data_IF_732475641311
#
_entry.id   IF_732475641311
#
_cell.length_a   1.000
_cell.length_b   1.000
_cell.length_c   1.000
_cell.angle_alpha   90.00
_cell.angle_beta   90.00
_cell.angle_gamma   90.00
#
_symmetry.space_group_name_H-M   'P 1'
#
loop_
_entity.id
_entity.type
_entity.pdbx_description
1 polymer ?
#
# COMPACT_ATOMS: atom_id res chain seq x y z
N UNK A 1 5.51 14.59 22.32
CA UNK A 1 4.08 14.06 22.88
C UNK A 1 4.39 12.62 22.85
N UNK A 2 4.33 11.83 21.77
CA UNK A 2 4.57 10.50 21.46
C UNK A 2 5.63 9.83 22.27
N UNK A 3 7.18 10.42 22.24
CA UNK A 3 8.15 9.52 22.87
C UNK A 3 8.00 9.31 24.04
N UNK A 4 7.15 10.50 24.71
CA UNK A 4 7.08 10.15 26.23
C UNK A 4 5.75 9.05 26.44
N UNK A 5 5.06 9.08 25.67
CA UNK A 5 4.24 8.19 25.70
C UNK A 5 4.58 6.40 25.38
N UNK A 6 5.23 6.44 24.64
CA UNK A 6 6.41 5.33 24.49
C UNK A 6 7.21 4.71 25.20
N UNK A 7 7.56 5.35 26.12
CA UNK A 7 8.14 5.31 27.25
C UNK A 7 7.40 4.75 28.60
N UNK A 8 6.37 5.06 28.54
CA UNK A 8 5.36 4.26 29.64
C UNK A 8 3.94 3.67 29.59
N UNK A 9 3.98 3.22 28.27
CA UNK A 9 3.36 2.17 27.46
C UNK A 9 3.78 1.04 26.99
N UNK A 10 3.62 0.11 26.54
CA UNK A 10 3.61 -1.28 26.24
C UNK A 10 2.89 -0.92 24.90
N UNK A 11 3.47 -1.43 23.56
CA UNK A 11 2.36 -2.01 23.00
C UNK A 11 2.45 -2.83 22.41
N UNK A 12 0.81 -3.18 22.28
CA UNK A 12 0.74 -4.79 22.00
C UNK A 12 0.22 -4.64 20.84
N UNK A 13 0.02 -5.55 20.07
CA UNK A 13 -1.06 -6.50 18.55
C UNK A 13 -2.24 -6.68 19.60
N UNK A 14 -2.33 -6.69 20.59
CA UNK A 14 -4.08 -7.00 21.17
C UNK A 14 -4.75 -5.94 21.53
N UNK A 15 -3.95 -4.88 21.40
CA UNK A 15 -4.82 -3.13 21.51
C UNK A 15 -5.70 -3.13 20.18
N UNK A 16 -5.05 -3.49 19.19
CA UNK A 16 -5.14 -3.26 17.95
C UNK A 16 -5.94 -4.85 17.29
N UNK A 17 -6.79 -5.59 18.47
CA UNK A 17 -7.35 -6.67 18.10
C UNK A 17 -8.73 -6.42 17.31
N UNK A 18 -9.44 -5.21 17.19
CA UNK A 18 -10.52 -5.02 16.21
C UNK A 18 -10.02 -4.74 14.76
N UNK A 19 -10.40 -5.26 13.88
CA UNK A 19 -9.93 -4.91 12.28
C UNK A 19 -10.22 -3.53 11.73
N UNK A 20 -9.48 -3.05 11.24
CA UNK A 20 -9.08 -1.24 10.51
C UNK A 20 -11.13 -1.61 10.13
N UNK A 21 -11.52 -2.56 9.20
CA UNK A 21 -12.54 -2.77 9.00
C UNK A 21 -13.44 -3.94 8.53
N UNK A 22 -14.89 -4.08 8.76
CA UNK A 22 -15.29 -4.77 8.87
C UNK A 22 -15.33 -6.06 7.72
N UNK A 23 -15.06 -7.22 7.92
CA UNK A 23 -15.00 -8.21 6.88
C UNK A 23 -16.07 -8.00 5.81
N UNK A 24 -15.94 -8.33 4.52
CA UNK A 24 -16.79 -8.68 3.21
C UNK A 24 -18.12 -8.82 3.63
N UNK A 25 -17.91 -9.73 4.44
CA UNK A 25 -19.34 -10.63 5.06
C UNK A 25 -19.77 -9.77 5.85
N UNK A 26 -19.60 -9.04 6.57
CA UNK A 26 -20.58 -7.82 7.29
C UNK A 26 -21.46 -6.95 6.27
N UNK A 27 -22.68 -7.45 6.05
CA UNK A 27 -23.47 -7.28 5.26
C UNK A 27 -23.95 -5.92 5.41
N UNK A 28 -24.67 -5.65 7.17
CA UNK A 28 -25.44 -4.81 7.78
C UNK A 28 -24.59 -3.08 7.87
N UNK A 29 -22.94 -3.48 7.94
CA UNK A 29 -22.11 -1.98 7.37
C UNK A 29 -22.26 -2.11 6.20
N UNK A 30 -21.90 -2.56 5.30
CA UNK A 30 -21.63 -2.49 3.73
C UNK A 30 -23.01 -2.12 3.13
N UNK A 31 -23.89 -2.62 3.27
CA UNK A 31 -25.17 -1.80 2.72
C UNK A 31 -25.86 -0.63 3.46
N UNK A 32 -25.37 -0.18 4.23
CA UNK A 32 -25.45 0.83 4.97
C UNK A 32 -24.73 2.14 4.31
N UNK A 33 -23.36 1.69 3.66
CA UNK A 33 -22.20 2.90 3.28
C UNK A 33 -22.14 2.96 2.06
N UNK A 34 -22.22 1.38 1.29
CA UNK A 34 -22.49 1.61 -0.15
C UNK A 34 -23.80 1.54 -1.29
N UNK A 35 -23.98 2.02 -2.36
CA UNK A 35 -24.92 2.59 -3.26
C UNK A 35 -24.01 1.14 -4.65
N UNK A 36 -25.37 0.86 -5.12
CA UNK A 36 -25.74 0.20 -5.92
C UNK A 36 -24.81 0.95 -7.40
N UNK A 37 -24.31 2.25 -7.36
CA UNK A 37 -23.33 2.96 -8.16
C UNK A 37 -22.17 2.35 -8.82
N UNK A 38 -21.67 1.47 -7.40
CA UNK A 38 -20.43 0.45 -7.31
C UNK A 38 -20.17 -0.35 -8.27
N UNK A 39 -21.77 -1.03 -8.48
CA UNK A 39 -21.90 -2.11 -9.06
C UNK A 39 -22.07 -1.76 -10.37
N UNK A 40 -22.78 -1.09 -11.09
CA UNK A 40 -22.44 -0.38 -12.54
C UNK A 40 -20.74 -0.19 -12.80
N UNK A 41 -20.38 0.72 -11.95
CA UNK A 41 -19.17 0.85 -11.92
C UNK A 41 -18.09 -0.11 -12.09
N UNK A 42 -18.13 -1.84 -11.41
CA UNK A 42 -17.53 -2.40 -11.45
C UNK A 42 -18.10 -3.33 -12.68
N UNK A 43 -19.01 -3.70 -13.30
CA UNK A 43 -19.41 -4.06 -14.05
C UNK A 43 -19.07 -3.69 -15.37
N UNK A 44 -18.76 -2.07 -15.49
CA UNK A 44 -18.03 -1.51 -16.55
C UNK A 44 -16.28 -1.54 -16.63
N UNK A 45 -15.93 -1.84 -15.39
CA UNK A 45 -14.37 -2.25 -15.42
C UNK A 45 -14.24 -3.59 -15.68
N UNK A 46 -15.26 -4.27 -14.84
CA UNK A 46 -14.95 -6.13 -15.49
C UNK A 46 -14.36 -6.03 -16.86
N UNK A 47 -14.95 -6.03 -18.18
CA UNK A 47 -15.17 -5.73 -19.16
C UNK A 47 -13.47 -4.87 -19.78
N UNK A 48 -13.02 -4.75 -19.41
CA UNK A 48 -11.62 -3.86 -19.80
C UNK A 48 -10.49 -5.06 -19.43
N UNK A 49 -9.69 -4.69 -20.19
CA UNK A 49 -8.25 -5.70 -19.97
C UNK A 49 -7.46 -4.75 -18.96
N UNK A 50 -6.75 -5.95 -18.17
CA UNK A 50 -5.36 -5.55 -17.67
C UNK A 50 -4.31 -4.86 -18.17
N UNK A 51 -3.73 -3.48 -17.76
CA UNK A 51 -2.58 -2.83 -18.78
C UNK A 51 -1.80 -3.62 -18.66
N UNK A 52 -0.96 -3.53 -19.50
CA UNK A 52 0.69 -4.19 -19.49
C UNK A 52 1.34 -3.23 -19.12
N UNK A 53 2.21 -3.33 -18.44
CA UNK A 53 3.47 -2.45 -18.19
C UNK A 53 5.03 -2.84 -18.37
N UNK A 54 5.34 -2.46 -19.62
CA UNK A 54 6.77 -2.91 -20.34
C UNK A 54 7.63 -2.50 -19.90
N UNK A 55 8.75 -2.69 -19.62
CA UNK A 55 10.28 -2.48 -19.58
C UNK A 55 10.40 -1.11 -20.28
N UNK A 56 10.15 -1.35 -21.55
CA UNK A 56 9.89 0.37 -22.21
C UNK A 56 9.53 1.34 -22.05
N UNK A 57 8.09 1.05 -21.00
CA UNK A 57 7.74 2.26 -20.65
C UNK A 57 8.54 2.74 -18.86
N UNK A 58 8.74 1.92 -18.53
CA UNK A 58 9.97 2.08 -17.34
C UNK A 58 10.85 3.38 -17.64
N UNK A 59 12.02 2.86 -18.89
CA UNK A 59 13.06 3.15 -19.67
C UNK A 59 12.57 4.75 -19.94
N UNK A 60 11.30 5.19 -20.77
CA UNK A 60 10.64 6.30 -21.17
C UNK A 60 10.96 7.64 -20.04
N UNK A 61 11.29 7.23 -19.12
CA UNK A 61 11.35 8.34 -17.89
C UNK A 61 12.80 9.04 -17.95
N UNK A 62 13.43 8.22 -17.97
CA UNK A 62 14.72 8.08 -18.06
C UNK A 62 15.40 8.52 -19.13
N UNK A 63 15.00 8.28 -20.73
CA UNK A 63 15.15 8.66 -22.02
C UNK A 63 14.49 9.87 -22.03
N UNK A 64 13.38 10.60 -21.70
CA UNK A 64 12.57 11.19 -22.27
C UNK A 64 11.85 12.02 -21.58
N UNK A 65 11.94 11.79 -20.19
CA UNK A 65 10.96 12.33 -19.40
C UNK A 65 9.82 12.24 -19.04
N UNK A 66 9.63 11.03 -19.70
CA UNK A 66 8.18 10.78 -20.17
C UNK A 66 7.56 10.07 -19.14
N UNK A 67 6.83 10.47 -18.10
CA UNK A 67 6.58 10.18 -16.97
C UNK A 67 5.15 8.88 -16.96
N UNK A 68 3.81 9.53 -18.37
CA UNK A 68 2.56 9.02 -17.96
C UNK A 68 2.68 7.20 -19.21
N UNK A 69 3.92 7.01 -19.64
CA UNK A 69 3.99 5.86 -20.13
C UNK A 69 4.13 4.92 -19.72
N UNK A 70 4.92 5.22 -18.31
CA UNK A 70 4.72 3.34 -17.28
C UNK A 70 3.57 3.97 -16.01
N UNK A 71 3.70 5.48 -15.92
CA UNK A 71 1.86 5.92 -14.71
C UNK A 71 0.86 5.66 -15.08
N UNK A 72 0.57 5.61 -15.74
CA UNK A 72 -0.55 5.62 -16.88
C UNK A 72 -1.12 3.83 -16.80
N UNK A 73 -0.82 3.32 -16.98
CA UNK A 73 -1.24 1.46 -17.03
C UNK A 73 -0.76 1.44 -15.27
N UNK A 74 -0.11 1.72 -14.76
CA UNK A 74 0.20 1.37 -13.31
C UNK A 74 -0.95 2.32 -12.62
N UNK A 75 -1.80 3.52 -12.19
CA UNK A 75 -2.26 3.38 -11.99
C UNK A 75 -4.06 3.59 -12.18
N UNK A 76 -4.07 2.97 -13.54
CA UNK A 76 -5.06 2.06 -14.33
C UNK A 76 -4.90 0.91 -13.69
N UNK A 77 -4.19 0.04 -13.49
CA UNK A 77 -4.37 -1.35 -12.90
C UNK A 77 -4.92 -1.22 -11.34
N UNK A 78 -4.69 -0.13 -10.63
CA UNK A 78 -4.92 0.17 -9.22
C UNK A 78 -6.53 0.47 -9.08
N UNK A 79 -6.50 1.92 -10.11
CA UNK A 79 -7.92 1.97 -9.98
C UNK A 79 -9.22 1.10 -10.33
N UNK A 80 -8.45 0.61 -11.46
CA UNK A 80 -9.45 -1.23 -11.59
C UNK A 80 -9.93 -1.96 -10.74
N UNK A 81 -8.89 -2.24 -9.58
CA UNK A 81 -8.85 -3.29 -8.90
C UNK A 81 -9.85 -2.76 -7.34
N UNK A 82 -9.67 -1.06 -7.25
CA UNK A 82 -10.34 -0.38 -6.19
C UNK A 82 -11.77 -0.49 -6.73
N UNK A 83 -12.02 -0.33 -7.55
CA UNK A 83 -13.67 -0.32 -7.89
C UNK A 83 -13.85 -1.75 -8.12
N UNK A 84 -13.33 -2.50 -8.48
CA UNK A 84 -14.18 -3.90 -8.54
C UNK A 84 -13.79 -4.19 -7.08
N UNK A 85 -13.44 -4.25 -5.74
CA UNK A 85 -13.53 -4.40 -4.81
C UNK A 85 -14.49 -3.66 -3.81
N UNK A 86 -15.05 -2.76 -4.49
CA UNK A 86 -16.19 -1.55 -3.78
C UNK A 86 -17.49 -2.16 -4.62
N UNK A 87 -17.51 -2.74 -6.01
CA UNK A 87 -18.46 -3.10 -6.41
C UNK A 87 -18.54 -4.63 -5.57
N UNK A 88 -18.26 -5.31 -5.22
CA UNK A 88 -17.76 -7.16 -4.66
C UNK A 88 -18.66 -7.20 -3.17
N UNK A 89 -17.84 -5.79 -2.48
CA UNK A 89 -18.69 -5.26 -1.56
C UNK A 89 -19.91 -4.72 -0.88
N UNK A 90 -20.44 -4.02 -2.15
CA UNK A 90 -21.96 -3.29 -2.93
C UNK A 90 -22.69 -4.69 -2.56
N UNK A 91 -22.26 -5.60 -3.60
CA UNK A 91 -22.78 -6.59 -4.27
C UNK A 91 -22.97 -8.31 -3.44
N UNK A 92 -21.51 -8.18 -2.95
CA UNK A 92 -20.78 -9.70 -2.33
C UNK A 92 -22.10 -10.88 -2.96
N UNK A 93 -21.91 -11.25 -4.38
CA UNK A 93 -22.14 -12.24 -5.02
C UNK A 93 -21.02 -13.47 -5.34
N UNK A 94 -19.67 -12.88 -5.04
CA UNK A 94 -18.62 -13.46 -5.48
C UNK A 94 -18.23 -13.10 -7.21
N UNK A 95 -19.09 -12.43 -7.56
CA UNK A 95 -18.82 -12.22 -9.26
C UNK A 95 -17.59 -11.58 -9.58
N UNK A 96 -17.04 -10.31 -9.28
CA UNK A 96 -15.78 -9.86 -9.01
C UNK A 96 -14.45 -10.54 -8.78
N UNK A 97 -14.56 -11.28 -7.77
CA UNK A 97 -13.88 -11.91 -7.16
C UNK A 97 -12.70 -12.69 -7.44
N UNK A 98 -12.72 -13.04 -9.04
CA UNK A 98 -11.82 -13.71 -9.87
C UNK A 98 -11.19 -12.93 -10.60
N UNK A 99 -11.99 -11.47 -11.13
CA UNK A 99 -10.83 -10.17 -11.36
C UNK A 99 -10.15 -9.55 -10.16
N UNK A 100 -10.32 -9.57 -9.31
CA UNK A 100 -9.59 -9.17 -7.63
C UNK A 100 -8.38 -9.67 -7.95
N UNK A 101 -9.03 -11.08 -7.86
CA UNK A 101 -7.40 -12.13 -7.40
C UNK A 101 -6.28 -11.65 -8.52
N UNK A 102 -6.89 -11.77 -9.57
CA UNK A 102 -6.22 -11.13 -11.01
C UNK A 102 -5.39 -10.30 -11.22
N UNK A 103 -6.17 -9.03 -10.56
CA UNK A 103 -5.53 -8.23 -9.98
C UNK A 103 -4.34 -7.97 -8.83
N UNK A 104 -5.01 -8.53 -7.74
CA UNK A 104 -3.98 -8.96 -6.64
C UNK A 104 -2.23 -9.62 -7.37
N UNK A 105 -2.58 -10.18 -7.83
CA UNK A 105 -2.09 -11.51 -8.52
C UNK A 105 -0.61 -10.52 -9.46
N UNK A 106 -1.40 -9.78 -10.59
CA UNK A 106 -0.50 -9.03 -11.40
C UNK A 106 0.44 -8.16 -10.51
N UNK A 107 -0.34 -7.56 -9.26
CA UNK A 107 0.32 -6.38 -8.46
C UNK A 107 1.62 -6.97 -7.63
N UNK A 108 1.24 -8.21 -7.49
CA UNK A 108 2.47 -9.22 -7.11
C UNK A 108 3.37 -9.79 -7.79
N UNK A 109 3.05 -9.57 -9.37
CA UNK A 109 4.40 -10.09 -10.17
C UNK A 109 5.02 -8.35 -10.75
N UNK A 110 4.20 -7.58 -10.08
CA UNK A 110 5.14 -6.12 -10.74
C UNK A 110 6.81 -6.00 -10.00
N UNK A 111 7.57 -5.88 -10.66
CA UNK A 111 9.08 -6.26 -10.15
C UNK A 111 9.12 -4.66 -9.42
N UNK A 112 8.61 -3.56 -8.99
CA UNK A 112 8.93 -2.55 -8.17
C UNK A 112 7.06 -1.65 -7.66
N UNK A 113 6.71 -1.74 -6.79
CA UNK A 113 5.50 -1.28 -6.36
C UNK A 113 5.65 0.09 -6.65
N UNK A 114 6.65 1.05 -7.14
CA UNK A 114 6.60 2.66 -6.95
C UNK A 114 6.40 2.61 -8.24
N UNK A 115 6.91 4.52 -8.80
CA UNK A 115 6.79 4.87 -10.50
C UNK A 115 8.19 4.95 -10.85
N UNK A 116 8.53 4.89 -12.31
CA UNK A 116 9.79 5.14 -12.69
C UNK A 116 10.43 6.21 -12.71
N UNK A 117 9.16 7.23 -12.09
CA UNK A 117 10.19 8.63 -12.09
C UNK A 117 11.05 8.81 -10.52
N UNK A 118 10.45 8.08 -9.61
CA UNK A 118 11.09 7.46 -8.68
C UNK A 118 12.31 6.51 -8.16
N UNK A 119 12.33 5.85 -9.45
CA UNK A 119 13.39 4.95 -9.27
C UNK A 119 14.66 5.17 -9.49
N UNK A 120 14.88 6.53 -9.81
CA UNK A 120 16.31 7.46 -9.23
C UNK A 120 16.81 7.00 -7.51
N UNK A 121 16.02 6.59 -7.08
CA UNK A 121 16.42 6.54 -5.30
C UNK A 121 16.13 4.89 -4.81
N UNK A 122 16.37 4.30 -5.69
CA UNK A 122 16.49 2.90 -5.60
C UNK A 122 17.74 2.22 -6.32
N UNK A 123 18.81 1.55 -5.01
CA UNK A 123 19.96 1.66 -5.44
C UNK A 123 20.33 0.58 -6.68
N UNK A 124 20.83 0.91 -7.79
CA UNK A 124 21.40 -0.11 -9.01
C UNK A 124 20.11 0.29 -9.91
N UNK A 125 19.33 1.09 -9.81
CA UNK A 125 18.45 0.86 -11.02
C UNK A 125 18.50 2.17 -11.13
N UNK A 126 18.19 2.56 -13.22
CA UNK A 126 18.72 3.48 -13.98
C UNK A 126 17.53 3.58 -15.12
N UNK A 127 17.66 2.49 -15.94
CA UNK A 127 16.73 1.89 -16.76
C UNK A 127 15.21 1.20 -16.45
N UNK A 128 15.87 0.20 -15.38
CA UNK A 128 14.96 -0.35 -14.77
C UNK A 128 14.77 -0.52 -13.41
N UNK A 129 13.71 -0.89 -12.34
CA UNK A 129 13.52 -1.25 -11.15
C UNK A 129 14.91 -2.39 -10.71
N UNK A 130 15.69 -2.20 -10.16
CA UNK A 130 16.82 -3.42 -9.09
C UNK A 130 15.27 -4.35 -8.68
N UNK A 131 15.38 -5.58 -8.62
CA UNK A 131 14.51 -6.66 -7.74
C UNK A 131 14.97 -6.80 -6.62
N UNK A 132 16.01 -6.72 -6.58
CA UNK A 132 17.33 -6.87 -5.20
C UNK A 132 16.94 -5.98 -3.84
N UNK A 133 16.86 -4.42 -4.78
CA UNK A 133 16.77 -4.03 -3.22
C UNK A 133 15.70 -3.08 -3.68
N UNK A 134 14.67 -3.33 -2.29
CA UNK A 134 13.19 -2.45 -2.45
C UNK A 134 13.13 -1.15 -1.72
N UNK A 135 12.64 0.04 -2.80
CA UNK A 135 12.58 1.08 -1.96
C UNK A 135 11.08 1.24 -1.89
N UNK A 136 10.68 1.87 0.02
CA UNK A 136 9.22 2.36 -0.23
C UNK A 136 9.18 3.73 -0.76
N UNK A 137 8.31 4.10 -1.74
CA UNK A 137 7.70 5.21 -2.44
C UNK A 137 6.42 5.66 -1.75
N UNK A 138 5.87 6.41 -1.74
CA UNK A 138 4.20 7.11 -1.95
C UNK A 138 3.84 5.45 -2.41
N UNK A 139 3.68 5.03 -3.43
CA UNK A 139 3.08 4.37 -4.15
C UNK A 139 3.48 2.78 -3.75
N UNK A 140 4.51 2.79 -3.24
CA UNK A 140 4.91 1.55 -2.96
C UNK A 140 4.20 1.16 -1.55
N UNK A 141 4.32 2.09 -0.96
CA UNK A 141 3.00 2.55 0.01
C UNK A 141 1.51 2.22 -0.15
N UNK A 142 1.36 2.20 -0.95
CA UNK A 142 0.04 2.45 -1.11
C UNK A 142 -0.56 1.57 -2.16
N UNK A 143 0.40 0.99 -2.48
CA UNK A 143 0.06 -0.67 -3.20
C UNK A 143 0.38 -1.75 -2.24
N UNK A 144 0.82 -1.56 -1.22
CA UNK A 144 1.14 -2.45 0.08
C UNK A 144 -0.30 -2.48 0.96
N UNK A 145 -0.90 -0.75 1.27
CA UNK A 145 -1.69 -0.56 1.89
C UNK A 145 -2.89 -1.66 1.12
N UNK A 146 -3.57 -1.11 -0.20
CA UNK A 146 -4.18 -1.94 -1.16
C UNK A 146 -4.67 -3.56 -0.79
N UNK A 147 -3.41 -3.79 -1.28
CA UNK A 147 -2.85 -5.11 -0.83
C UNK A 147 -3.49 -5.77 0.84
N UNK A 148 -2.93 -4.93 1.37
CA UNK A 148 -3.76 -5.55 3.19
C UNK A 148 -4.74 -5.25 3.40
N UNK A 149 -5.24 -4.19 2.82
CA UNK A 149 -7.08 -4.34 2.87
C UNK A 149 -7.44 -5.00 2.41
N UNK A 150 -7.42 -5.39 0.97
CA UNK A 150 -7.58 -6.70 0.20
C UNK A 150 -7.80 -8.06 0.98
N UNK A 151 -6.54 -8.35 1.48
CA UNK A 151 -6.21 -9.47 2.14
C UNK A 151 -7.04 -9.57 3.91
N UNK A 152 -7.33 -8.16 4.62
CA UNK A 152 -8.08 -8.26 5.78
C UNK A 152 -9.78 -8.07 5.17
N UNK A 153 -10.13 -7.79 4.24
CA UNK A 153 -11.52 -7.41 3.48
C UNK A 153 -12.28 -9.12 3.50
N UNK A 154 -11.46 -9.79 2.77
CA UNK A 154 -12.30 -10.93 1.99
C UNK A 154 -10.91 -11.83 2.19
N UNK A 155 -9.94 -12.16 3.27
CA UNK A 155 -9.83 -13.40 3.83
C UNK A 155 -10.36 -14.80 3.34
N UNK A 156 -11.34 -14.95 3.72
CA UNK A 156 -12.38 -16.15 3.80
C UNK A 156 -12.53 -17.06 2.39
N UNK A 157 -12.91 -15.24 1.58
CA UNK A 157 -13.37 -15.40 -0.26
C UNK A 157 -12.55 -15.73 -0.78
N UNK A 158 -11.25 -15.49 -0.31
CA UNK A 158 -9.99 -15.37 -1.20
C UNK A 158 -9.77 -16.90 -0.88
N UNK A 159 -9.73 -17.04 0.67
CA UNK A 159 -8.76 -18.53 0.86
C UNK A 159 -9.78 -19.66 0.77
N UNK A 160 -10.95 -19.84 0.43
CA UNK A 160 -12.04 -20.43 -0.36
C UNK A 160 -11.34 -20.86 -1.95
N UNK A 161 -11.47 -19.48 -2.85
CA UNK A 161 -11.37 -19.49 -4.23
C UNK A 161 -9.17 -19.83 -4.19
N UNK A 162 -8.65 -19.41 -3.70
CA UNK A 162 -7.18 -19.39 -4.17
C UNK A 162 -6.54 -18.98 -2.90
N UNK A 163 -6.41 -20.19 -2.32
CA UNK A 163 -5.52 -20.10 -0.88
C UNK A 163 -4.20 -19.52 -1.05
N UNK A 164 -3.49 -19.89 -1.99
CA UNK A 164 -1.72 -19.48 -2.74
C UNK A 164 -1.59 -18.41 -2.72
N UNK A 165 -2.50 -17.14 -3.15
CA UNK A 165 -3.38 -15.91 -3.03
C UNK A 165 -2.73 -15.55 -1.75
N UNK A 166 -3.02 -15.74 -0.96
CA UNK A 166 -3.00 -14.75 0.52
C UNK A 166 -1.26 -15.37 0.92
N UNK A 167 -0.83 -16.52 0.75
CA UNK A 167 0.48 -16.46 0.78
C UNK A 167 1.45 -15.83 0.08
N UNK A 168 1.11 -15.45 -1.20
CA UNK A 168 1.50 -14.55 -2.30
C UNK A 168 1.92 -13.02 -1.93
N UNK A 169 0.23 -12.94 -1.08
CA UNK A 169 0.36 -11.36 -0.86
C UNK A 169 1.34 -11.30 0.65
N UNK A 170 1.05 -12.51 1.55
CA UNK A 170 2.20 -12.43 3.20
C UNK A 170 3.53 -12.27 2.38
N UNK A 171 3.98 -12.68 1.54
CA UNK A 171 5.27 -12.99 0.78
C UNK A 171 5.89 -11.60 0.33
N UNK A 172 4.73 -10.96 -0.55
CA UNK A 172 5.77 -9.86 -1.04
C UNK A 172 5.46 -8.90 -0.31
N UNK A 173 4.23 -8.54 0.66
CA UNK A 173 4.35 -7.44 1.86
C UNK A 173 5.37 -7.95 2.49
N UNK A 174 5.49 -8.70 3.11
CA UNK A 174 6.66 -9.21 4.01
C UNK A 174 8.58 -8.68 3.38
N UNK A 175 8.45 -9.23 2.11
CA UNK A 175 10.21 -9.32 1.26
C UNK A 175 10.16 -7.53 0.96
N UNK A 176 8.84 -6.67 0.53
CA UNK A 176 9.16 -5.00 0.02
C UNK A 176 8.86 -4.47 1.11
N UNK A 177 8.25 -4.66 2.00
CA UNK A 177 7.72 -3.69 3.26
C UNK A 177 8.43 -3.75 4.37
N UNK A 178 7.83 -5.18 4.72
CA UNK A 178 7.76 -5.14 6.64
C UNK A 178 9.31 -5.05 7.02
N UNK A 179 9.95 -5.77 5.80
CA UNK A 179 11.24 -6.74 5.68
C UNK A 179 12.11 -5.19 5.61
N UNK A 180 11.93 -4.75 4.56
CA UNK A 180 12.69 -2.77 4.25
C UNK A 180 12.71 -2.17 5.17
N UNK A 181 11.48 -2.27 5.81
CA UNK A 181 10.99 -0.95 6.69
C UNK A 181 11.97 -1.19 8.43
N UNK A 182 11.77 -2.18 8.51
CA UNK A 182 12.62 -2.95 9.73
C UNK A 182 13.80 -2.82 10.09
N UNK A 183 14.76 -2.48 8.47
CA UNK A 183 16.06 -2.96 8.10
C UNK A 183 16.45 -1.43 8.98
N UNK A 184 17.74 -1.78 8.32
CA UNK A 184 18.54 -0.50 9.14
C UNK A 184 18.85 0.56 7.45
N UNK A 185 17.72 0.30 6.73
CA UNK A 185 17.84 1.48 5.25
C UNK A 185 17.19 2.74 6.06
N UNK A 186 18.01 3.70 5.75
CA UNK A 186 17.30 5.24 6.10
C UNK A 186 16.94 5.63 4.44
N UNK A 187 15.15 5.66 4.17
CA UNK A 187 14.43 6.32 3.09
C UNK A 187 14.61 8.05 3.32
N UNK A 188 14.98 8.62 2.67
CA UNK A 188 15.20 10.25 2.96
C UNK A 188 13.85 10.61 3.08
N UNK A 189 13.25 10.37 3.52
CA UNK A 189 11.61 10.71 3.87
C UNK A 189 11.57 10.63 5.24
N UNK A 190 12.14 9.68 6.20
CA UNK A 190 11.85 9.07 7.46
C UNK A 190 12.47 10.35 8.20
N UNK A 191 13.57 11.51 7.85
CA UNK A 191 13.73 12.45 8.67
C UNK A 191 14.67 12.59 9.65
N UNK A 192 15.66 11.38 9.39
CA UNK A 192 16.62 11.21 10.41
C UNK A 192 18.20 12.05 10.05
N UNK A 193 18.27 12.64 8.52
CA UNK A 193 18.92 13.28 8.19
C UNK A 193 18.97 14.98 7.81
N UNK A 194 17.17 14.94 6.96
CA UNK A 194 16.93 16.22 7.20
C UNK A 194 15.35 16.22 7.78
N UNK A 195 14.66 17.26 7.80
CA UNK A 195 13.50 17.43 7.83
C UNK A 195 12.92 16.78 6.82
N UNK A 196 11.60 15.76 7.01
CA UNK A 196 11.01 15.08 6.32
C UNK A 196 9.89 16.43 5.51
N UNK A 197 9.35 15.72 4.02
CA UNK A 197 7.79 16.43 3.69
C UNK A 197 6.94 15.50 3.81
N UNK A 198 5.57 16.49 3.01
CA UNK A 198 4.80 14.76 3.14
C UNK A 198 4.53 13.71 2.70
N UNK A 199 5.93 12.84 2.46
CA UNK A 199 6.24 11.55 2.09
C UNK A 199 6.10 11.23 3.46
N UNK A 200 6.51 11.78 4.18
CA UNK A 200 6.53 10.79 5.82
C UNK A 200 4.97 10.47 6.61
N UNK A 201 4.46 11.64 6.55
CA UNK A 201 2.80 10.94 7.25
C UNK A 201 2.33 10.22 6.06
N UNK A 202 2.13 10.64 4.55
CA UNK A 202 1.78 9.55 3.38
C UNK A 202 2.37 8.00 4.22
N UNK A 203 3.56 8.01 3.67
CA UNK A 203 3.82 6.51 4.05
C UNK A 203 4.03 6.06 5.29
N UNK A 204 3.89 6.82 6.63
CA UNK A 204 3.96 5.81 7.42
C UNK A 204 2.20 5.59 7.92
N UNK A 205 1.10 6.63 7.32
CA UNK A 205 0.00 6.04 7.49
C UNK A 205 -0.81 4.83 6.53
N UNK A 206 0.12 4.94 5.55
CA UNK A 206 -0.22 3.10 5.14
C UNK A 206 0.47 1.92 5.33
N UNK A 207 1.59 2.34 5.79
CA UNK A 207 2.58 1.55 6.58
C UNK A 207 1.56 0.70 7.82
N UNK A 208 1.22 2.26 8.45
CA UNK A 208 0.41 1.77 9.68
C UNK A 208 -1.07 0.77 9.36
N UNK A 209 -1.62 0.95 8.12
CA UNK A 209 -2.46 0.12 7.56
C UNK A 209 -2.28 -1.32 7.65
N UNK A 210 -0.91 -1.37 6.77
CA UNK A 210 -0.16 -2.68 6.81
C UNK A 210 0.08 -3.37 8.15
N UNK A 211 0.73 -2.93 8.71
CA UNK A 211 0.79 -3.54 10.03
C UNK A 211 -0.16 -3.74 11.19
N UNK A 212 -0.85 -3.25 11.01
CA UNK A 212 -2.64 -3.88 11.89
C UNK A 212 -3.55 -4.29 10.93
N UNK A 213 -3.38 -4.79 9.29
CA UNK A 213 -3.94 -5.57 9.08
C UNK A 213 -3.43 -7.11 8.25
N UNK A 214 -1.96 -7.20 8.29
CA UNK A 214 -1.09 -8.21 8.03
C UNK A 214 -0.70 -9.10 8.88
N UNK A 215 -0.44 -10.24 8.96
CA UNK A 215 -0.46 -11.60 10.09
C UNK A 215 1.56 -11.37 10.35
N UNK A 216 1.90 -9.86 10.82
CA UNK A 216 3.10 -9.93 11.70
C UNK A 216 3.30 -10.25 12.89
N UNK A 217 4.38 -10.85 12.94
CA UNK A 217 5.14 -11.06 14.59
C UNK A 217 4.84 -10.11 15.46
N UNK A 218 4.39 -10.32 16.61
CA UNK A 218 4.32 -9.16 17.46
C UNK A 218 5.52 -8.39 18.17
N UNK A 219 7.22 -9.34 17.64
CA UNK A 219 8.00 -8.18 17.91
C UNK A 219 8.20 -7.31 16.64
N UNK A 220 8.04 -7.48 15.50
CA UNK A 220 8.62 -6.94 14.44
C UNK A 220 7.07 -5.85 14.16
N UNK A 221 5.78 -6.44 14.96
CA UNK A 221 4.81 -4.99 15.13
C UNK A 221 5.29 -4.24 15.88
N UNK A 222 5.68 -4.72 16.91
CA UNK A 222 6.26 -3.59 18.03
C UNK A 222 7.45 -2.96 17.19
N UNK A 223 8.17 -3.06 16.80
CA UNK A 223 9.55 -2.44 16.40
C UNK A 223 8.55 -1.49 15.46
N UNK A 224 8.39 -1.83 14.05
CA UNK A 224 7.36 -1.29 13.76
C UNK A 224 6.70 0.15 13.68
N UNK A 225 5.88 0.07 14.81
CA UNK A 225 5.25 0.72 15.42
C UNK A 225 5.64 2.04 16.03
N UNK A 226 7.00 1.75 17.45
CA UNK A 226 8.06 2.25 17.79
C UNK A 226 8.13 2.98 16.79
N UNK A 227 9.11 2.48 15.63
CA UNK A 227 9.58 3.01 14.82
C UNK A 227 8.82 4.62 14.25
N UNK A 228 7.93 4.18 13.51
CA UNK A 228 6.81 5.03 13.17
C UNK A 228 6.65 6.05 13.92
N UNK A 229 6.26 5.78 14.99
CA UNK A 229 6.15 6.97 16.32
C UNK A 229 7.34 7.95 16.44
N UNK A 230 8.41 7.21 16.32
CA UNK A 230 9.51 8.39 16.04
C UNK A 230 10.02 8.95 14.69
N UNK A 231 9.68 8.63 13.80
CA UNK A 231 9.90 9.14 12.52
C UNK A 231 8.23 10.31 12.12
N UNK A 232 6.82 10.11 12.34
CA UNK A 232 6.01 10.34 12.57
C UNK A 232 6.92 12.27 13.35
N UNK A 233 7.04 12.06 14.38
CA UNK A 233 7.86 13.05 15.67
C UNK A 233 8.69 14.25 14.90
N UNK A 234 9.04 13.27 13.66
CA UNK A 234 10.19 13.92 12.90
C UNK A 234 9.49 15.41 11.63
N UNK A 235 8.77 14.73 11.04
CA UNK A 235 7.56 15.36 10.15
C UNK A 235 6.74 16.61 11.10
N UNK A 236 6.33 16.36 12.51
CA UNK A 236 5.87 17.21 13.51
C UNK A 236 6.41 18.39 13.79
N UNK A 237 7.68 17.83 14.19
CA UNK A 237 9.25 19.10 14.45
C UNK A 237 9.19 20.01 13.18
N UNK A 238 9.11 19.30 12.19
CA UNK A 238 9.47 20.26 10.66
C UNK A 238 7.81 21.30 10.52
N UNK A 239 7.07 21.05 10.78
CA UNK A 239 5.60 21.53 10.04
C UNK A 239 5.78 22.63 10.94
N UNK A 240 5.65 24.24 10.00
CA UNK A 240 5.49 25.29 10.59
C UNK A 240 4.18 25.13 11.81
N UNK A 241 4.14 26.51 12.68
CA UNK A 241 3.31 26.90 13.44
C UNK A 241 2.14 27.03 12.90
N UNK A 242 1.86 27.25 11.63
CA UNK A 242 0.83 28.06 11.04
C UNK A 242 0.29 27.12 10.45
N UNK A 243 0.82 25.26 10.37
CA UNK A 243 0.55 24.23 9.89
C UNK A 243 0.41 23.96 8.24
N UNK A 244 1.44 25.18 7.37
CA UNK A 244 1.28 24.97 6.14
C UNK A 244 2.25 23.67 6.03
N UNK A 245 2.10 23.21 4.72
CA UNK A 245 3.24 22.24 4.40
C UNK A 245 3.63 22.70 2.99
N UNK A 246 4.99 21.88 2.80
CA UNK A 246 6.06 22.23 1.65
C UNK A 246 5.46 21.72 0.34
N UNK A 247 4.58 21.45 0.06
CA UNK A 247 3.55 21.11 -1.11
C UNK A 247 3.79 22.30 -1.80
N UNK A 248 4.89 22.69 -2.70
CA UNK A 248 4.56 23.68 -3.99
C UNK A 248 3.76 23.76 -4.38
N UNK A 249 3.06 25.12 -5.02
CA UNK A 249 1.98 25.24 -5.72
C UNK A 249 1.97 24.93 -6.82
#
# INVERSE_FOLDING_TARGET
>A
MFKTWLQKNEISKNLFATPLFPPASDRAFWNSVLSDEYITLAETQRKTEWPIIRATQYMAFQKSGDRLAQETPYFTRRRKLKTLILGELAQYEGKYLPEICDGVFLMCEETFWGISAHMGRVKNSYFLPAFSDQYIDLFAAETAEILSVIYSLFYDEIRAFCPELLSRVEYEIQRRITASYLSNKDFGWMGYHKAPNNWNPWILSNLLTVFLSMPIDETSFQDGLKKMFVEINHYYAAVPDDGGCDEGC
#
